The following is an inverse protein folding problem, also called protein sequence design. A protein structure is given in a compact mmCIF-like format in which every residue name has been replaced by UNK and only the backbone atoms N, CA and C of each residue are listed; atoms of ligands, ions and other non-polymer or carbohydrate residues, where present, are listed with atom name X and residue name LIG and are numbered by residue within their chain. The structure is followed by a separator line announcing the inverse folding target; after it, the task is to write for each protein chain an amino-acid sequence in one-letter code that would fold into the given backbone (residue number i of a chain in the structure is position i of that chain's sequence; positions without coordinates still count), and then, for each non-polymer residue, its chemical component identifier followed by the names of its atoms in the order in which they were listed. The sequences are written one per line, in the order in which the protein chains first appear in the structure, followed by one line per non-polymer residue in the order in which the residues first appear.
data_IF_930568772160
#
_entry.id   IF_930568772160
#
_cell.length_a   1.000
_cell.length_b   1.000
_cell.length_c   1.000
_cell.angle_alpha   90.00
_cell.angle_beta   90.00
_cell.angle_gamma   90.00
#
_symmetry.space_group_name_H-M   'P 1'
#
loop_
_entity.id
_entity.type
_entity.pdbx_description
1 polymer ?
#
# COMPACT_ATOMS: atom_id res chain seq x y z
N UNK A 1 -97.37 -10.69 -112.23
CA UNK A 1 -96.82 -11.03 -113.59
C UNK A 1 -95.85 -10.77 -113.61
N UNK A 2 -94.61 -12.38 -113.28
CA UNK A 2 -93.30 -12.93 -113.72
C UNK A 2 -92.03 -12.59 -113.07
N UNK A 3 -92.05 -13.41 -111.96
CA UNK A 3 -91.11 -14.74 -112.78
C UNK A 3 -89.44 -14.00 -112.89
N UNK A 4 -88.41 -15.31 -112.39
CA UNK A 4 -87.42 -15.53 -112.82
C UNK A 4 -86.10 -14.51 -112.33
N UNK A 5 -85.14 -15.05 -111.56
CA UNK A 5 -84.37 -15.73 -111.50
C UNK A 5 -83.56 -16.29 -110.38
N UNK A 6 -83.41 -17.86 -110.26
CA UNK A 6 -82.70 -18.91 -109.46
C UNK A 6 -81.11 -18.32 -109.70
N UNK A 7 -80.15 -18.33 -108.59
CA UNK A 7 -78.80 -19.33 -109.18
C UNK A 7 -78.15 -19.32 -107.46
N UNK A 8 -78.82 -20.82 -107.04
CA UNK A 8 -77.79 -21.39 -106.04
C UNK A 8 -76.67 -21.57 -106.43
N UNK A 9 -75.46 -20.92 -106.21
CA UNK A 9 -74.36 -21.40 -106.39
C UNK A 9 -73.63 -22.75 -105.43
N UNK A 10 -74.77 -23.84 -105.78
CA UNK A 10 -74.00 -24.86 -104.54
C UNK A 10 -72.42 -25.36 -105.33
N UNK A 11 -71.32 -24.99 -105.26
CA UNK A 11 -70.39 -25.39 -105.43
C UNK A 11 -69.94 -26.70 -105.16
N UNK A 12 -69.86 -27.80 -105.54
CA UNK A 12 -69.72 -29.62 -105.24
C UNK A 12 -68.04 -28.53 -105.16
N UNK A 13 -67.79 -28.62 -103.67
CA UNK A 13 -66.08 -28.93 -103.16
C UNK A 13 -66.08 -30.00 -103.72
N UNK A 14 -65.63 -30.59 -104.43
CA UNK A 14 -64.60 -32.38 -104.31
C UNK A 14 -63.67 -32.32 -103.60
N UNK A 15 -64.00 -32.67 -102.20
CA UNK A 15 -62.85 -32.56 -101.14
C UNK A 15 -62.25 -34.06 -101.23
N UNK A 16 -61.28 -34.57 -101.64
CA UNK A 16 -60.33 -35.60 -102.06
C UNK A 16 -60.17 -36.12 -100.27
N UNK A 17 -60.73 -36.69 -99.79
CA UNK A 17 -60.53 -37.22 -98.44
C UNK A 17 -60.04 -39.00 -98.72
N UNK A 18 -58.65 -38.77 -98.31
CA UNK A 18 -57.57 -40.01 -98.36
C UNK A 18 -57.62 -40.41 -96.64
N UNK A 19 -57.98 -41.57 -96.59
CA UNK A 19 -57.89 -42.30 -95.28
C UNK A 19 -56.23 -43.07 -95.20
N UNK A 20 -55.58 -42.64 -95.00
CA UNK A 20 -54.41 -43.66 -94.45
C UNK A 20 -53.92 -44.38 -93.00
N UNK A 21 -52.88 -45.59 -93.30
CA UNK A 21 -52.13 -45.71 -91.92
C UNK A 21 -53.67 -46.96 -91.16
N UNK A 22 -54.20 -47.00 -91.06
CA UNK A 22 -55.27 -47.73 -91.11
C UNK A 22 -54.91 -48.92 -90.49
N UNK A 23 -55.14 -48.93 -88.76
CA UNK A 23 -54.18 -50.03 -88.01
C UNK A 23 -55.57 -50.20 -86.65
N UNK A 24 -56.22 -51.83 -86.84
CA UNK A 24 -56.99 -51.74 -86.01
C UNK A 24 -56.23 -53.21 -84.99
N UNK A 25 -57.18 -52.59 -83.69
CA UNK A 25 -56.49 -53.58 -82.79
C UNK A 25 -57.55 -53.75 -81.60
N UNK A 26 -57.51 -55.15 -80.99
CA UNK A 26 -58.96 -55.45 -80.22
C UNK A 26 -59.39 -54.36 -78.81
N UNK A 27 -58.83 -53.19 -79.03
CA UNK A 27 -59.06 -51.99 -78.31
C UNK A 27 -59.44 -50.95 -79.22
N UNK A 28 -59.54 -50.84 -80.62
CA UNK A 28 -59.93 -49.90 -81.34
C UNK A 28 -58.74 -49.89 -82.59
N UNK A 29 -59.74 -48.80 -83.35
CA UNK A 29 -58.71 -48.54 -84.61
C UNK A 29 -58.52 -46.69 -84.31
N UNK A 30 -57.37 -46.81 -85.22
CA UNK A 30 -56.16 -45.98 -85.57
C UNK A 30 -56.26 -45.27 -86.96
N UNK A 31 -56.25 -44.04 -87.46
CA UNK A 31 -56.55 -43.94 -89.12
C UNK A 31 -56.01 -42.61 -89.24
N UNK A 32 -54.96 -42.37 -90.24
CA UNK A 32 -54.47 -40.62 -90.80
C UNK A 32 -55.77 -40.07 -91.36
N UNK A 33 -56.55 -39.55 -91.34
CA UNK A 33 -57.29 -38.53 -92.34
C UNK A 33 -56.63 -37.31 -92.76
N UNK A 34 -56.33 -37.34 -94.53
CA UNK A 34 -55.85 -36.38 -94.97
C UNK A 34 -57.18 -35.71 -95.60
N UNK A 35 -57.61 -34.74 -95.32
CA UNK A 35 -58.38 -34.03 -96.27
C UNK A 35 -57.98 -33.16 -97.00
N UNK A 36 -56.79 -32.58 -97.27
CA UNK A 36 -55.80 -32.43 -98.49
C UNK A 36 -54.25 -32.18 -98.20
N UNK A 37 -53.90 -32.50 -99.24
CA UNK A 37 -52.34 -31.97 -99.38
C UNK A 37 -51.38 -30.93 -98.91
N UNK A 38 -50.78 -31.14 -97.80
CA UNK A 38 -50.06 -30.41 -97.45
C UNK A 38 -49.36 -29.35 -98.35
N UNK A 39 -49.84 -27.92 -98.54
CA UNK A 39 -49.55 -27.08 -99.25
C UNK A 39 -48.26 -27.08 -99.47
N UNK A 40 -47.86 -27.14 -98.41
CA UNK A 40 -45.74 -27.03 -98.30
C UNK A 40 -45.18 -28.50 -97.85
N UNK A 41 -44.26 -29.09 -98.88
CA UNK A 41 -43.96 -30.52 -98.94
C UNK A 41 -42.95 -30.31 -97.48
N UNK A 42 -42.02 -29.30 -97.07
CA UNK A 42 -41.17 -28.99 -96.36
C UNK A 42 -41.49 -29.05 -94.77
N UNK A 43 -41.04 -29.65 -93.68
CA UNK A 43 -41.16 -29.18 -92.17
C UNK A 43 -40.69 -27.47 -91.97
N UNK A 44 -41.56 -27.28 -90.88
CA UNK A 44 -40.75 -26.00 -90.37
C UNK A 44 -39.55 -26.38 -89.65
N UNK A 45 -38.30 -25.06 -90.54
CA UNK A 45 -36.88 -25.31 -89.50
C UNK A 45 -37.31 -24.49 -87.82
N UNK A 46 -36.71 -25.49 -87.05
CA UNK A 46 -36.95 -25.04 -85.96
C UNK A 46 -35.57 -23.94 -85.89
N UNK A 47 -35.27 -22.90 -85.11
CA UNK A 47 -34.00 -22.98 -84.77
C UNK A 47 -33.03 -23.75 -84.17
N UNK A 48 -32.14 -23.63 -84.52
CA UNK A 48 -31.06 -24.67 -84.18
C UNK A 48 -30.40 -24.02 -82.45
N UNK A 49 -31.04 -24.96 -81.84
CA UNK A 49 -30.47 -25.20 -80.03
C UNK A 49 -29.33 -24.73 -80.50
N UNK A 50 -28.80 -24.17 -79.20
CA UNK A 50 -27.46 -23.96 -78.75
C UNK A 50 -26.66 -25.69 -78.70
N UNK A 51 -25.62 -26.24 -79.05
CA UNK A 51 -25.45 -27.79 -78.91
C UNK A 51 -24.74 -27.48 -77.84
N UNK A 52 -25.11 -28.01 -76.29
CA UNK A 52 -24.34 -27.78 -75.10
C UNK A 52 -24.29 -28.75 -74.42
N UNK A 53 -22.83 -29.40 -75.03
CA UNK A 53 -22.61 -30.65 -74.38
C UNK A 53 -21.53 -30.31 -73.20
N UNK A 54 -22.55 -29.93 -72.29
CA UNK A 54 -21.61 -30.31 -71.05
C UNK A 54 -21.02 -31.51 -70.38
N UNK A 55 -19.77 -31.39 -70.30
CA UNK A 55 -19.01 -32.48 -69.73
C UNK A 55 -19.15 -32.52 -68.35
N UNK A 56 -18.74 -33.74 -67.90
CA UNK A 56 -19.23 -34.26 -66.55
C UNK A 56 -18.27 -33.49 -65.18
N UNK A 57 -17.29 -32.91 -66.30
CA UNK A 57 -16.32 -31.94 -65.43
C UNK A 57 -16.65 -30.38 -65.31
N UNK A 58 -17.27 -30.35 -65.97
CA UNK A 58 -18.29 -28.71 -66.01
C UNK A 58 -18.93 -29.14 -65.08
N UNK A 59 -20.10 -29.91 -65.21
CA UNK A 59 -21.35 -30.36 -64.12
C UNK A 59 -20.07 -30.06 -62.51
N UNK A 60 -18.95 -30.74 -62.32
CA UNK A 60 -18.23 -31.43 -60.83
C UNK A 60 -17.99 -29.56 -60.32
N UNK A 61 -17.56 -28.96 -61.65
CA UNK A 61 -16.62 -27.74 -61.44
C UNK A 61 -18.06 -27.09 -61.03
N UNK A 62 -18.71 -27.09 -61.14
CA UNK A 62 -19.96 -25.66 -61.10
C UNK A 62 -20.71 -26.07 -59.87
N UNK A 63 -20.41 -27.40 -59.45
CA UNK A 63 -20.87 -28.21 -57.60
C UNK A 63 -20.14 -27.73 -56.79
N UNK A 64 -18.97 -27.70 -57.30
CA UNK A 64 -17.68 -27.41 -56.23
C UNK A 64 -17.74 -25.79 -56.33
N UNK A 65 -17.97 -24.97 -57.02
CA UNK A 65 -18.44 -23.59 -57.20
C UNK A 65 -19.28 -22.81 -56.81
N UNK A 66 -20.65 -23.70 -56.37
CA UNK A 66 -21.48 -23.85 -55.53
C UNK A 66 -20.78 -23.44 -53.89
N UNK A 67 -20.89 -25.07 -54.04
CA UNK A 67 -20.41 -25.43 -52.50
C UNK A 67 -19.23 -24.41 -51.57
N UNK A 68 -17.97 -23.86 -52.41
CA UNK A 68 -17.15 -23.40 -51.88
C UNK A 68 -17.42 -21.61 -51.48
N UNK A 69 -18.88 -21.07 -52.17
CA UNK A 69 -19.34 -19.80 -52.31
C UNK A 69 -20.38 -20.25 -50.91
N UNK A 70 -20.99 -21.37 -50.62
CA UNK A 70 -21.94 -21.81 -49.19
C UNK A 70 -20.84 -21.60 -48.33
N UNK A 71 -19.85 -22.49 -48.27
CA UNK A 71 -18.40 -22.14 -47.61
C UNK A 71 -17.93 -20.90 -47.15
N UNK A 72 -17.78 -19.73 -47.85
CA UNK A 72 -17.39 -18.80 -47.80
C UNK A 72 -18.14 -17.85 -47.13
N UNK A 73 -19.81 -17.53 -48.00
CA UNK A 73 -20.63 -17.30 -46.83
C UNK A 73 -20.56 -17.33 -45.64
N UNK A 74 -20.80 -18.85 -44.92
CA UNK A 74 -20.85 -19.32 -43.66
C UNK A 74 -19.23 -18.90 -42.72
N UNK A 75 -18.64 -18.72 -43.43
CA UNK A 75 -17.17 -18.40 -42.88
C UNK A 75 -17.31 -17.14 -42.61
N UNK A 76 -17.87 -16.14 -43.84
CA UNK A 76 -17.65 -14.48 -43.40
C UNK A 76 -18.54 -14.31 -42.22
N UNK A 77 -19.53 -15.07 -42.18
CA UNK A 77 -20.78 -14.93 -41.21
C UNK A 77 -20.41 -15.15 -39.55
N UNK A 78 -19.49 -16.31 -40.07
CA UNK A 78 -19.17 -16.62 -38.49
C UNK A 78 -17.86 -15.80 -38.19
N UNK A 79 -16.66 -15.62 -38.69
CA UNK A 79 -15.93 -14.23 -38.36
C UNK A 79 -16.73 -13.21 -38.28
N UNK A 80 -17.51 -12.28 -38.20
CA UNK A 80 -18.25 -11.36 -38.18
C UNK A 80 -18.95 -11.54 -36.68
N UNK A 81 -19.90 -12.65 -36.69
CA UNK A 81 -20.27 -13.35 -35.36
C UNK A 81 -19.39 -13.49 -34.21
N UNK A 82 -18.21 -14.30 -34.24
CA UNK A 82 -16.66 -14.06 -33.44
C UNK A 82 -16.38 -12.56 -33.46
N UNK A 83 -16.05 -11.52 -34.24
CA UNK A 83 -16.07 -10.14 -33.98
C UNK A 83 -16.69 -9.68 -32.89
N UNK A 84 -18.11 -10.02 -33.36
CA UNK A 84 -18.79 -9.36 -32.59
C UNK A 84 -18.97 -9.54 -31.09
N UNK A 85 -18.37 -10.91 -31.06
CA UNK A 85 -18.45 -11.90 -29.12
C UNK A 85 -17.40 -11.07 -28.52
N UNK A 86 -16.26 -11.35 -29.40
CA UNK A 86 -14.68 -10.57 -29.05
C UNK A 86 -14.98 -9.16 -28.00
N UNK A 87 -15.77 -8.47 -28.92
CA UNK A 87 -15.75 -7.10 -28.72
C UNK A 87 -16.80 -6.81 -27.71
N UNK A 88 -17.52 -7.99 -27.15
CA UNK A 88 -18.04 -7.98 -26.00
C UNK A 88 -17.14 -8.53 -24.90
N UNK A 89 -16.99 -9.40 -25.21
CA UNK A 89 -15.80 -9.64 -24.10
C UNK A 89 -15.04 -8.41 -23.76
N UNK A 90 -14.41 -8.25 -24.55
CA UNK A 90 -13.51 -7.00 -24.35
C UNK A 90 -13.64 -5.73 -23.47
N UNK A 91 -15.28 -5.78 -23.71
CA UNK A 91 -16.10 -4.55 -22.93
C UNK A 91 -16.51 -4.77 -21.65
N UNK A 92 -16.59 -6.18 -21.34
CA UNK A 92 -16.80 -6.82 -20.01
C UNK A 92 -15.46 -6.57 -19.54
N UNK A 93 -13.78 -7.24 -20.12
CA UNK A 93 -13.04 -7.03 -19.43
C UNK A 93 -12.81 -5.57 -18.86
N UNK A 94 -12.71 -4.86 -19.73
CA UNK A 94 -12.55 -3.36 -19.47
C UNK A 94 -13.77 -2.74 -17.92
N UNK A 95 -14.84 -3.41 -18.44
CA UNK A 95 -15.74 -3.04 -17.12
C UNK A 95 -15.32 -3.70 -15.72
N UNK A 96 -15.06 -4.83 -15.71
CA UNK A 96 -14.58 -5.78 -14.46
C UNK A 96 -13.17 -4.82 -14.19
N UNK A 97 -12.45 -4.80 -15.26
CA UNK A 97 -11.30 -3.86 -14.61
C UNK A 97 -10.96 -2.77 -13.84
N UNK A 98 -12.02 -1.99 -13.99
CA UNK A 98 -12.08 -0.56 -14.03
C UNK A 98 -13.43 -0.63 -12.16
N UNK A 99 -14.04 -1.57 -12.69
CA UNK A 99 -14.22 -1.94 -11.35
C UNK A 99 -13.79 -2.14 -9.86
N UNK A 100 -12.58 -3.29 -10.26
CA UNK A 100 -11.58 -3.76 -9.49
C UNK A 100 -10.82 -2.39 -9.21
N UNK A 101 -10.26 -1.43 -9.86
CA UNK A 101 -9.53 -0.30 -9.77
C UNK A 101 -10.25 0.71 -8.76
N UNK A 102 -11.57 0.95 -9.20
CA UNK A 102 -12.38 1.42 -8.12
C UNK A 102 -12.26 1.15 -6.90
N UNK A 103 -12.61 0.06 -6.19
CA UNK A 103 -12.51 -0.78 -5.38
C UNK A 103 -10.68 -0.57 -4.51
N UNK A 104 -10.43 -0.66 -5.56
CA UNK A 104 -8.69 -0.85 -4.62
C UNK A 104 -8.40 0.37 -4.26
N UNK A 105 -8.79 1.31 -5.25
CA UNK A 105 -8.59 2.87 -4.51
C UNK A 105 -8.86 3.08 -4.33
N UNK A 106 -10.18 3.09 -3.59
CA UNK A 106 -11.05 3.29 -2.72
C UNK A 106 -10.63 2.74 -1.28
N UNK A 107 -10.22 1.65 -1.09
CA UNK A 107 -9.79 0.49 -0.19
C UNK A 107 -8.22 1.38 0.04
N UNK A 108 -7.46 1.53 -0.49
CA UNK A 108 -6.09 1.98 -0.26
C UNK A 108 -5.95 3.46 -0.02
N UNK A 109 -6.97 4.13 -0.61
CA UNK A 109 -7.44 5.53 0.56
C UNK A 109 -7.76 5.82 1.80
N UNK A 110 -8.41 4.76 1.65
CA UNK A 110 -9.38 4.54 3.15
C UNK A 110 -8.24 4.29 4.00
N UNK A 111 -7.37 3.04 3.90
CA UNK A 111 -6.40 2.57 4.50
C UNK A 111 -5.30 3.45 4.92
N UNK A 112 -4.92 4.44 3.89
CA UNK A 112 -3.86 5.31 3.69
C UNK A 112 -4.58 6.34 4.93
N UNK A 113 -5.43 6.97 4.67
CA UNK A 113 -6.60 8.06 5.65
C UNK A 113 -6.51 6.95 6.95
N UNK A 114 -6.86 6.27 7.68
CA UNK A 114 -6.48 5.51 8.94
C UNK A 114 -5.49 5.65 9.67
N UNK A 115 -4.29 5.09 8.66
CA UNK A 115 -3.20 4.77 9.21
C UNK A 115 -2.02 6.50 9.47
N UNK A 116 -2.77 7.67 8.52
CA UNK A 116 -2.67 9.17 8.96
C UNK A 116 -3.27 9.70 9.88
N UNK A 117 -4.19 9.06 10.77
CA UNK A 117 -4.97 9.25 11.66
C UNK A 117 -4.12 8.81 12.87
N UNK A 118 -3.94 7.36 13.11
CA UNK A 118 -2.95 6.56 14.20
C UNK A 118 -1.96 7.01 14.32
N UNK A 119 -1.15 7.46 13.24
CA UNK A 119 0.13 7.78 13.54
C UNK A 119 0.35 10.21 13.50
N UNK A 120 -0.76 10.35 13.42
CA UNK A 120 -1.23 11.61 13.77
C UNK A 120 -1.59 11.71 15.47
N UNK A 121 -2.20 10.74 15.70
CA UNK A 121 -3.09 10.45 17.22
C UNK A 121 -1.37 10.20 18.06
N UNK A 122 -0.74 9.10 17.48
CA UNK A 122 0.90 8.54 18.66
C UNK A 122 1.55 9.41 18.68
N UNK A 123 1.81 10.46 17.35
CA UNK A 123 3.07 11.63 17.48
C UNK A 123 2.16 12.29 18.62
N UNK A 124 1.10 13.23 18.20
CA UNK A 124 0.63 13.44 19.46
C UNK A 124 0.46 13.16 21.09
N UNK A 125 0.39 11.75 21.71
CA UNK A 125 0.23 11.26 22.14
C UNK A 125 2.03 11.03 22.57
N UNK A 126 2.92 11.26 22.08
CA UNK A 126 4.19 10.77 22.13
C UNK A 126 4.79 12.60 22.80
N UNK A 127 4.58 13.50 22.23
CA UNK A 127 4.41 14.58 22.31
C UNK A 127 3.96 14.95 23.87
N UNK A 128 3.50 14.74 23.86
CA UNK A 128 2.70 14.73 25.86
C UNK A 128 3.59 13.97 26.61
N UNK A 129 3.72 12.91 26.29
CA UNK A 129 4.74 11.67 26.86
C UNK A 129 5.90 12.79 27.05
N UNK A 130 6.64 12.84 26.06
CA UNK A 130 7.82 13.62 25.93
C UNK A 130 7.73 14.95 27.20
N UNK A 131 7.07 15.89 26.74
CA UNK A 131 6.86 16.91 27.71
C UNK A 131 6.33 16.78 28.76
N UNK A 132 5.89 15.98 29.41
CA UNK A 132 5.63 15.35 30.83
C UNK A 132 7.39 14.41 31.27
N UNK A 133 7.76 13.86 30.88
CA UNK A 133 8.91 13.16 30.46
C UNK A 133 10.03 14.15 31.17
N UNK A 134 10.19 15.34 30.28
CA UNK A 134 11.26 16.32 30.87
C UNK A 134 10.82 17.19 31.92
N UNK A 135 9.79 16.90 32.12
CA UNK A 135 9.09 18.32 33.49
C UNK A 135 9.53 17.38 34.56
N UNK A 136 9.56 16.16 34.83
CA UNK A 136 9.55 14.79 35.82
C UNK A 136 11.18 15.29 35.88
N UNK A 137 11.86 14.87 35.28
CA UNK A 137 13.61 15.20 35.30
C UNK A 137 14.19 16.41 35.58
N UNK A 138 13.28 17.58 34.99
CA UNK A 138 13.07 19.06 35.39
C UNK A 138 12.79 19.06 37.22
N UNK A 139 11.75 18.36 37.66
CA UNK A 139 11.88 18.19 39.11
C UNK A 139 12.93 17.62 40.65
N UNK A 140 12.90 16.27 39.42
CA UNK A 140 14.27 15.53 40.06
C UNK A 140 15.47 16.37 40.15
N UNK A 141 15.80 16.55 39.35
CA UNK A 141 17.52 17.82 38.75
C UNK A 141 17.51 18.70 39.76
N UNK A 142 15.85 19.53 39.93
CA UNK A 142 15.91 20.54 40.94
C UNK A 142 15.86 20.15 42.97
N UNK A 143 15.17 18.85 42.85
CA UNK A 143 15.14 18.07 43.84
C UNK A 143 16.76 17.45 44.73
N UNK A 144 17.15 16.90 43.63
CA UNK A 144 18.58 16.78 43.83
C UNK A 144 19.84 17.82 44.09
N UNK A 145 19.70 18.94 43.23
CA UNK A 145 20.52 20.31 43.42
C UNK A 145 19.99 21.06 45.01
N UNK A 146 18.77 21.09 45.44
CA UNK A 146 18.62 21.00 46.71
C UNK A 146 19.85 20.41 47.90
N UNK A 147 19.33 19.27 47.75
CA UNK A 147 19.40 18.09 48.70
C UNK A 147 21.26 18.54 48.73
N UNK A 148 22.00 18.65 47.63
CA UNK A 148 23.27 18.75 47.10
C UNK A 148 23.63 20.31 48.14
N UNK A 149 22.81 21.30 47.71
CA UNK A 149 23.22 22.73 48.65
C UNK A 149 22.91 22.12 49.95
N UNK A 150 22.01 21.84 50.46
CA UNK A 150 21.70 21.89 51.92
C UNK A 150 22.94 20.59 52.61
N UNK A 151 23.15 19.61 51.71
CA UNK A 151 24.64 18.94 52.39
C UNK A 151 25.77 19.51 52.56
N UNK A 152 25.80 20.53 51.37
CA UNK A 152 27.14 21.14 51.29
C UNK A 152 26.83 22.33 52.69
N UNK A 153 26.47 23.00 53.10
CA UNK A 153 25.79 24.26 54.05
C UNK A 153 25.62 23.53 54.97
N UNK A 154 25.53 22.58 55.90
CA UNK A 154 25.63 21.86 56.75
C UNK A 154 26.65 21.30 57.33
N UNK A 155 27.70 20.95 56.11
CA UNK A 155 29.21 20.45 56.33
C UNK A 155 29.93 21.48 56.28
N UNK A 156 29.88 22.99 55.52
CA UNK A 156 30.63 24.31 56.01
C UNK A 156 30.02 24.37 57.70
N UNK A 157 28.67 24.58 58.00
CA UNK A 157 28.56 24.77 59.21
C UNK A 157 29.56 23.79 60.18
N UNK A 158 29.25 23.01 60.11
CA UNK A 158 29.71 21.76 60.91
C UNK A 158 31.51 21.63 61.12
N UNK A 159 32.25 21.67 59.90
CA UNK A 159 33.20 22.97 60.02
C UNK A 159 33.63 23.40 60.87
N UNK A 160 32.72 24.90 60.18
CA UNK A 160 33.26 25.79 61.53
C UNK A 160 32.95 25.91 62.90
N UNK A 161 31.70 25.01 63.41
CA UNK A 161 32.01 24.41 64.49
C UNK A 161 33.12 24.25 65.61
N UNK A 162 33.50 23.07 64.61
CA UNK A 162 34.77 22.21 64.55
C UNK A 162 35.73 23.05 64.93
N UNK A 163 36.20 23.99 63.94
CA UNK A 163 37.10 24.87 64.11
C UNK A 163 37.06 25.85 65.02
N UNK A 164 35.90 26.20 65.15
CA UNK A 164 35.34 27.11 66.70
C UNK A 164 35.59 26.35 68.13
N UNK A 165 35.59 25.36 68.05
CA UNK A 165 35.60 24.39 69.02
C UNK A 165 37.36 24.42 69.67
N UNK A 166 38.43 23.81 68.29
CA UNK A 166 39.68 23.37 68.38
C UNK A 166 40.11 25.09 68.75
N UNK A 167 39.75 25.87 68.16
CA UNK A 167 40.32 27.31 68.93
C UNK A 167 40.41 27.72 70.29
N UNK A 168 38.90 27.25 70.82
CA UNK A 168 38.35 27.80 72.46
C UNK A 168 39.28 26.53 73.25
N UNK A 169 39.89 25.76 72.65
CA UNK A 169 41.02 24.26 73.43
C UNK A 169 42.30 24.80 73.18
N UNK A 170 42.44 24.99 72.62
CA UNK A 170 43.81 25.40 72.11
C UNK A 170 44.19 26.39 73.22
N UNK A 171 42.73 27.69 73.09
CA UNK A 171 43.45 28.95 73.76
C UNK A 171 43.31 28.53 75.39
N UNK A 172 42.03 27.52 75.76
CA UNK A 172 42.29 27.16 77.08
C UNK A 172 43.30 26.46 77.23
N UNK A 173 43.91 25.60 76.62
CA UNK A 173 45.39 24.78 76.81
C UNK A 173 46.41 26.24 77.25
N UNK A 174 46.54 26.63 76.51
CA UNK A 174 47.90 28.07 76.64
C UNK A 174 47.11 28.53 77.86
N UNK A 175 46.34 28.86 78.24
CA UNK A 175 46.08 29.68 79.73
C UNK A 175 46.34 29.18 80.72
N UNK A 176 46.06 27.49 80.42
CA UNK A 176 46.28 26.36 81.63
C UNK A 176 47.86 26.54 81.52
N UNK A 177 48.55 26.16 80.30
CA UNK A 177 50.11 25.92 80.71
C UNK A 177 50.54 27.52 81.04
N UNK A 178 50.33 28.30 80.81
CA UNK A 178 50.71 29.93 81.58
C UNK A 178 50.64 29.65 83.18
N UNK A 179 49.04 29.31 83.47
CA UNK A 179 48.73 29.51 85.19
C UNK A 179 49.99 28.33 85.78
N UNK A 180 49.96 27.21 85.15
CA UNK A 180 51.20 25.97 85.73
C UNK A 180 52.79 26.58 85.79
N UNK A 181 52.78 27.20 84.54
CA UNK A 181 54.21 27.82 84.73
C UNK A 181 54.73 29.09 85.38
N UNK A 182 53.67 29.77 85.95
CA UNK A 182 53.36 30.77 86.83
C UNK A 182 53.59 30.26 88.44
N UNK A 183 52.85 29.12 88.46
CA UNK A 183 53.02 28.21 90.28
C UNK A 183 53.90 27.68 90.09
N UNK A 184 54.81 26.92 89.14
CA UNK A 184 55.93 26.30 89.24
C UNK A 184 57.15 27.80 89.76
N UNK A 185 56.98 28.97 88.70
CA UNK A 185 57.47 29.94 89.28
C UNK A 185 57.68 30.60 90.78
N UNK A 186 56.07 30.55 91.18
CA UNK A 186 56.05 30.96 92.65
C UNK A 186 56.56 30.08 93.70
N UNK A 187 56.44 28.75 93.03
CA UNK A 187 57.16 27.53 94.60
C UNK A 187 58.70 28.09 94.15
N UNK A 188 59.08 28.15 92.81
CA UNK A 188 60.79 28.18 93.06
C UNK A 188 61.52 29.44 93.72
N UNK A 189 60.59 30.34 93.45
CA UNK A 189 60.73 31.47 94.32
C UNK A 189 61.04 31.72 95.79
N UNK A 190 59.59 31.25 96.14
CA UNK A 190 59.32 30.42 97.71
C UNK A 190 60.67 29.62 98.29
N UNK A 191 61.16 28.80 97.62
CA UNK A 191 62.32 27.73 97.70
C UNK A 191 63.49 28.73 97.39
N UNK A 192 63.78 29.64 96.49
CA UNK A 192 64.51 30.48 97.20
C UNK A 192 64.87 31.57 97.80
N UNK A 193 63.61 32.02 98.24
CA UNK A 193 63.13 32.85 99.63
C UNK A 193 63.80 32.08 100.76
N UNK A 194 63.47 30.61 100.83
CA UNK A 194 63.63 30.15 102.28
C UNK A 194 64.97 29.36 102.47
N UNK A 195 66.26 29.81 100.97
CA UNK A 195 67.32 29.03 101.32
C UNK A 195 67.70 30.75 101.70
N UNK A 196 68.04 31.66 101.32
CA UNK A 196 68.49 32.79 101.21
C UNK A 196 67.68 33.17 103.00
N UNK A 197 66.87 33.42 103.46
CA UNK A 197 66.21 33.16 105.00
C UNK A 197 67.23 32.19 105.60
N UNK A 198 67.35 30.86 105.20
CA UNK A 198 68.32 29.74 105.92
C UNK A 198 69.90 30.54 106.00
N UNK A 199 70.16 30.85 105.40
CA UNK A 199 71.58 31.45 105.27
C UNK A 199 71.35 32.79 105.73
N UNK A 200 71.30 33.74 105.67
CA UNK A 200 70.82 35.33 106.67
C UNK A 200 71.17 34.14 107.85
N UNK A 201 69.99 33.40 108.52
CA UNK A 201 69.92 33.07 110.10
C UNK A 201 71.14 32.29 110.10
N UNK A 202 72.27 31.51 109.70
CA UNK A 202 73.13 30.89 109.61
C UNK A 202 74.36 32.13 109.59
N UNK A 203 74.13 33.05 108.96
CA UNK A 203 75.28 34.52 109.18
C UNK A 203 75.35 34.61 110.71
N UNK A 204 73.75 35.55 110.96
CA UNK A 204 73.85 35.75 112.38
C UNK A 204 73.49 35.10 113.31
N UNK A 205 73.77 33.54 113.14
CA UNK A 205 74.01 32.77 114.30
C UNK A 205 75.98 32.61 114.43
N UNK A 206 76.33 32.53 113.19
CA UNK A 206 77.62 33.01 113.49
C UNK A 206 78.48 34.04 113.84
N UNK A 207 77.69 35.19 113.41
CA UNK A 207 78.17 36.67 114.34
C UNK A 207 77.83 36.58 115.83
N UNK A 208 76.67 36.14 116.07
CA UNK A 208 76.58 35.69 117.98
C UNK A 208 77.31 34.68 117.99
N UNK A 209 78.05 33.83 117.64
CA UNK A 209 79.77 32.90 118.07
C UNK A 209 80.59 33.32 117.98
N UNK A 210 80.75 34.31 116.81
CA UNK A 210 82.26 35.21 116.81
C UNK A 210 82.12 36.56 117.90
N UNK A 211 80.74 36.93 118.14
CA UNK A 211 80.77 37.83 119.14
C UNK A 211 81.19 37.36 120.73
N UNK A 212 80.43 36.30 120.98
CA UNK A 212 80.80 35.14 122.40
C UNK A 212 82.02 34.85 122.54
N UNK A 213 82.83 34.39 121.58
CA UNK A 213 84.36 33.94 121.35
C UNK A 213 85.25 35.20 121.62
N UNK A 214 85.07 36.17 121.31
CA UNK A 214 85.71 37.54 121.35
C UNK A 214 85.36 37.88 123.30
N UNK A 215 84.69 37.52 123.78
CA UNK A 215 84.32 38.12 125.06
C UNK A 215 84.91 36.57 126.40
N UNK A 216 85.50 35.94 125.77
CA UNK A 216 86.41 35.10 126.27
C UNK A 216 87.82 35.22 126.27
#
# INVERSE_FOLDING_TARGET
MFSEYYLSCTTKIDIHTEVRCQESSKGGMSFELRLADPVVLTPPKRPLSPPKIVSVADIEEKLKAAEDRRKSLTASQVAILSAKLAKIEDARKKYDEQEKQFIQQTEEALKQKIASYEENRESHINDLKAKLKEHLEGVEKTRLNLEQQTAEVAASIQEKLKSAANQRDENLKKMLIKLREHEEQTKREQRVEMVRQKNKDKCLSKELETNTASLV
#
